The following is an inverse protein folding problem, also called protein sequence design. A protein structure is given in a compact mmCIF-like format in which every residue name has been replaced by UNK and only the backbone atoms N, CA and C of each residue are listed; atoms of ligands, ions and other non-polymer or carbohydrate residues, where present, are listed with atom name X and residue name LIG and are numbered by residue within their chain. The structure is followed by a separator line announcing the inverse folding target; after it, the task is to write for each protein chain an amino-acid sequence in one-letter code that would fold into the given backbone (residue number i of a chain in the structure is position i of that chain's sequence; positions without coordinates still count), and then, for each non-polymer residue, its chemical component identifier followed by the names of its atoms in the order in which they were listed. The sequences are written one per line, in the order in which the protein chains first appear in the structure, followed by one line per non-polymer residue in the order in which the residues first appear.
data_IF_996090555993
#
_entry.id   IF_996090555993
#
_cell.length_a   1.000
_cell.length_b   1.000
_cell.length_c   1.000
_cell.angle_alpha   90.00
_cell.angle_beta   90.00
_cell.angle_gamma   90.00
#
_symmetry.space_group_name_H-M   'P 1'
#
loop_
_entity.id
_entity.type
_entity.pdbx_description
1 polymer ?
#
# COMPACT_ATOMS: atom_id res chain seq x y z
N UNK A 1 -1.23 3.44 -14.79
CA UNK A 1 -0.15 2.94 -14.52
C UNK A 1 0.79 1.93 -15.05
N UNK A 2 0.51 1.59 -16.05
CA UNK A 2 1.34 0.80 -17.18
C UNK A 2 2.58 2.23 -17.64
N UNK A 3 2.32 2.81 -17.80
CA UNK A 3 3.01 3.82 -18.49
C UNK A 3 4.23 4.17 -17.62
N UNK A 4 4.16 4.61 -16.71
CA UNK A 4 5.46 4.49 -15.36
C UNK A 4 6.00 3.80 -15.35
N UNK A 5 5.49 2.31 -14.87
CA UNK A 5 6.41 1.18 -15.11
C UNK A 5 7.24 1.02 -16.91
N UNK A 6 6.73 1.30 -17.69
CA UNK A 6 7.42 1.10 -18.78
C UNK A 6 8.28 2.51 -18.92
N UNK A 7 8.17 3.35 -18.84
CA UNK A 7 9.18 4.57 -18.47
C UNK A 7 10.57 3.95 -17.35
N UNK A 8 10.10 3.38 -16.62
CA UNK A 8 11.28 3.12 -15.41
C UNK A 8 12.30 2.10 -16.35
N UNK A 9 11.38 1.19 -16.86
CA UNK A 9 11.93 0.14 -17.91
C UNK A 9 12.90 0.08 -18.57
N UNK A 10 12.81 1.55 -19.35
CA UNK A 10 13.43 2.19 -20.11
C UNK A 10 15.20 3.14 -20.03
N UNK A 11 16.24 2.35 -20.44
CA UNK A 11 17.30 2.58 -19.91
C UNK A 11 17.63 4.23 -20.46
N UNK A 12 17.36 4.16 -21.40
CA UNK A 12 17.70 5.94 -22.32
C UNK A 12 16.57 6.99 -21.79
N UNK A 13 16.02 6.97 -20.78
CA UNK A 13 15.38 7.28 -20.45
C UNK A 13 15.60 8.22 -18.94
N UNK A 14 16.51 9.18 -18.35
CA UNK A 14 17.01 9.79 -17.25
C UNK A 14 15.80 10.30 -16.38
N UNK A 15 15.05 9.15 -15.92
CA UNK A 15 13.70 8.99 -14.87
C UNK A 15 14.01 10.06 -13.66
N UNK A 16 15.00 9.70 -13.20
CA UNK A 16 15.66 9.95 -12.06
C UNK A 16 15.09 11.64 -11.62
N UNK A 17 15.56 12.58 -12.92
CA UNK A 17 15.51 14.12 -12.32
C UNK A 17 14.23 14.57 -12.39
N UNK A 18 13.01 13.04 -12.67
CA UNK A 18 11.62 13.54 -12.08
C UNK A 18 10.92 12.53 -11.51
N UNK A 19 11.80 11.99 -10.74
CA UNK A 19 11.23 11.04 -9.65
C UNK A 19 10.54 11.82 -8.83
N UNK A 20 11.08 12.97 -8.21
CA UNK A 20 10.01 14.18 -7.21
C UNK A 20 8.54 14.42 -7.43
N UNK A 21 8.55 14.25 -8.89
CA UNK A 21 6.85 14.98 -9.32
C UNK A 21 6.18 13.41 -9.77
N UNK A 22 7.07 12.16 -10.12
CA UNK A 22 6.51 11.31 -10.30
C UNK A 22 5.93 10.59 -9.15
N UNK A 23 6.29 10.71 -8.34
CA UNK A 23 6.21 10.05 -6.71
C UNK A 23 4.89 10.25 -5.91
N UNK A 24 4.81 11.68 -5.91
CA UNK A 24 2.99 11.79 -5.60
C UNK A 24 1.85 11.24 -6.25
N UNK A 25 1.78 11.20 -7.43
CA UNK A 25 0.68 10.73 -7.91
C UNK A 25 1.00 9.19 -8.20
N UNK A 26 1.50 8.47 -7.81
CA UNK A 26 2.26 6.99 -7.95
C UNK A 26 1.62 6.92 -6.38
N UNK A 27 1.99 7.06 -5.08
CA UNK A 27 1.58 7.33 -3.90
C UNK A 27 0.15 7.43 -3.55
N UNK A 28 -0.27 8.72 -4.69
CA UNK A 28 -1.68 9.04 -4.47
C UNK A 28 -2.66 7.72 -4.57
N UNK A 29 -1.90 7.14 -5.75
CA UNK A 29 -3.46 5.90 -6.13
C UNK A 29 -2.76 4.55 -5.76
N UNK A 30 -2.18 4.78 -4.73
CA UNK A 30 -1.97 3.66 -3.19
C UNK A 30 -3.05 4.13 -2.36
N UNK A 31 -2.91 5.28 -1.54
CA UNK A 31 -3.34 5.57 -0.43
C UNK A 31 -4.78 6.94 -0.38
N UNK A 32 -5.19 6.90 -1.82
CA UNK A 32 -6.19 7.92 -2.35
C UNK A 32 -7.59 7.60 -1.67
N UNK A 33 -8.14 7.91 -0.76
CA UNK A 33 -9.30 8.07 -0.34
C UNK A 33 -10.69 6.88 -1.29
N UNK A 34 -10.16 6.97 -2.40
CA UNK A 34 -11.40 6.80 -3.12
C UNK A 34 -11.03 6.99 -4.65
N UNK A 35 -10.78 5.94 -5.42
CA UNK A 35 -10.55 5.68 -6.99
C UNK A 35 -11.66 5.10 -7.82
N UNK A 36 -12.08 6.16 -8.88
CA UNK A 36 -13.21 5.59 -9.47
C UNK A 36 -14.32 5.93 -8.39
N UNK A 37 -15.78 5.09 -9.50
CA UNK A 37 -16.75 5.27 -9.09
C UNK A 37 -17.14 3.64 -8.17
N UNK A 38 -18.01 3.79 -7.34
CA UNK A 38 -18.45 3.37 -6.09
C UNK A 38 -18.48 1.28 -6.96
N UNK A 39 -18.69 0.84 -7.91
CA UNK A 39 -18.72 -0.20 -8.00
C UNK A 39 -17.78 -1.32 -8.57
N UNK A 40 -16.21 -0.70 -9.17
CA UNK A 40 -15.35 -1.42 -10.05
C UNK A 40 -14.67 -1.53 -8.86
N UNK A 41 -14.27 -3.19 -8.49
CA UNK A 41 -13.48 -3.64 -7.64
C UNK A 41 -11.55 -3.69 -8.13
N UNK A 42 -11.54 -3.02 -8.96
CA UNK A 42 -10.45 -3.05 -10.27
C UNK A 42 -9.69 -2.14 -9.14
N UNK A 43 -10.18 -1.26 -8.41
CA UNK A 43 -9.33 -0.36 -7.26
C UNK A 43 -8.06 -0.92 -6.26
N UNK A 44 -8.45 -2.40 -5.95
CA UNK A 44 -7.61 -3.26 -5.55
C UNK A 44 -6.26 -3.46 -6.01
N UNK A 45 -6.67 -3.45 -7.39
CA UNK A 45 -5.04 -4.73 -8.45
C UNK A 45 -4.28 -3.08 -8.33
N UNK A 46 -5.08 -1.98 -9.00
CA UNK A 46 -3.99 -0.54 -8.79
C UNK A 46 -3.43 -0.65 -7.93
N UNK A 47 -3.85 -0.52 -6.88
CA UNK A 47 -3.56 -0.12 -5.61
C UNK A 47 -1.78 -0.85 -5.59
N UNK A 48 -2.23 -2.01 -5.39
CA UNK A 48 -1.25 -3.42 -5.47
C UNK A 48 -0.03 -3.20 -6.07
N UNK A 49 -0.33 -2.70 -8.30
CA UNK A 49 0.47 -2.75 -8.68
C UNK A 49 1.20 -1.22 -8.91
N UNK A 50 0.88 -0.49 -8.19
CA UNK A 50 1.46 0.88 -7.78
C UNK A 50 2.53 0.15 -6.55
N UNK A 51 1.77 -0.27 -6.07
CA UNK A 51 3.11 -0.14 -4.55
C UNK A 51 4.27 -1.13 -5.20
N UNK A 52 4.08 -1.74 -6.32
CA UNK A 52 5.27 -2.31 -7.06
C UNK A 52 5.59 -1.63 -7.58
N UNK A 53 5.20 -0.83 -8.08
CA UNK A 53 6.35 0.19 -9.07
C UNK A 53 6.92 1.33 -7.93
N UNK A 54 6.44 2.07 -6.70
CA UNK A 54 6.87 2.87 -5.55
C UNK A 54 8.15 2.11 -5.44
N UNK A 55 8.06 0.57 -4.56
CA UNK A 55 9.40 0.14 -4.27
C UNK A 55 10.21 -0.47 -5.94
N UNK A 56 9.87 -0.33 -6.99
CA UNK A 56 10.80 -1.17 -7.71
C UNK A 56 11.74 0.48 -8.12
N UNK A 57 11.00 1.86 -7.91
CA UNK A 57 11.64 2.81 -7.82
C UNK A 57 13.09 2.78 -6.48
N UNK A 58 11.71 2.76 -5.30
CA UNK A 58 12.97 2.16 -3.90
C UNK A 58 13.84 1.73 -4.10
N UNK A 59 14.25 0.24 -4.62
CA UNK A 59 14.92 -0.28 -5.00
C UNK A 59 16.34 0.26 -6.12
N UNK A 60 15.76 0.70 -7.23
CA UNK A 60 16.77 1.19 -8.13
C UNK A 60 17.36 2.57 -7.45
N UNK A 61 16.82 3.25 -6.69
CA UNK A 61 17.18 4.70 -6.92
C UNK A 61 17.58 4.86 -5.53
N UNK A 62 17.21 4.08 -4.50
CA UNK A 62 17.53 4.59 -3.11
C UNK A 62 18.83 4.96 -2.60
N UNK A 63 19.94 4.03 -3.40
CA UNK A 63 21.16 4.52 -2.90
C UNK A 63 21.87 5.99 -3.24
N UNK A 64 21.15 6.45 -3.86
CA UNK A 64 21.25 7.61 -4.55
C UNK A 64 20.52 8.55 -3.72
N UNK A 65 18.97 8.23 -3.50
CA UNK A 65 18.30 9.37 -2.72
C UNK A 65 18.10 8.63 -1.65
N UNK A 66 18.63 8.77 -0.84
CA UNK A 66 18.41 8.38 0.81
C UNK A 66 17.31 8.51 1.79
N UNK A 67 16.65 9.84 0.81
CA UNK A 67 15.02 10.48 1.41
C UNK A 67 14.02 9.77 0.85
N UNK A 68 14.44 8.97 -0.06
CA UNK A 68 13.13 8.12 -1.40
C UNK A 68 12.23 7.25 -0.14
N UNK A 69 13.30 6.27 0.65
CA UNK A 69 12.32 5.24 1.29
C UNK A 69 11.95 5.31 2.34
N UNK A 70 12.57 6.34 2.83
CA UNK A 70 11.91 7.06 4.48
C UNK A 70 10.75 8.13 4.13
N UNK A 71 10.72 9.12 3.07
CA UNK A 71 9.24 9.64 3.20
C UNK A 71 8.60 8.74 2.21
N UNK A 72 8.63 7.75 1.35
CA UNK A 72 7.24 6.49 1.21
C UNK A 72 7.11 5.73 2.40
N UNK A 73 7.82 5.26 3.40
CA UNK A 73 7.32 4.83 4.73
C UNK A 73 6.55 5.78 5.20
N UNK A 74 7.58 6.81 5.70
CA UNK A 74 6.11 7.64 6.24
C UNK A 74 5.18 7.75 5.67
N UNK A 75 4.48 7.93 4.59
CA UNK A 75 3.53 7.82 4.28
C UNK A 75 2.13 6.72 4.23
N UNK A 76 2.74 5.87 4.22
CA UNK A 76 2.45 4.84 4.24
C UNK A 76 1.99 4.22 5.79
N UNK A 77 3.36 4.44 6.58
CA UNK A 77 3.30 4.37 8.26
C UNK A 77 1.58 5.47 8.99
N UNK A 78 2.01 6.41 8.20
CA UNK A 78 0.94 7.66 8.64
C UNK A 78 -0.65 6.93 8.17
N UNK A 79 -0.76 6.53 6.62
CA UNK A 79 -2.00 5.71 6.75
C UNK A 79 -2.58 4.56 7.52
N UNK A 80 -1.46 3.77 7.32
CA UNK A 80 -1.70 2.86 8.61
C UNK A 80 -2.21 2.63 9.89
N UNK A 81 -1.17 3.71 10.64
CA UNK A 81 -1.76 3.84 12.19
C UNK A 81 -3.26 4.88 12.05
N UNK A 82 -3.54 5.74 11.20
CA UNK A 82 -4.80 6.61 11.51
C UNK A 82 -5.76 5.75 11.32
N UNK A 83 -6.66 5.54 12.35
CA UNK A 83 -8.17 5.09 12.15
C UNK A 83 -9.41 5.89 11.57
N UNK A 84 -8.92 6.49 11.16
CA UNK A 84 -9.81 7.77 10.54
C UNK A 84 -9.82 7.39 9.24
N UNK A 85 -9.04 6.77 8.27
CA UNK A 85 -8.52 6.33 7.12
C UNK A 85 -9.38 5.28 6.67
N UNK A 86 -9.68 5.49 5.54
CA UNK A 86 -10.64 4.34 4.67
C UNK A 86 -9.86 2.77 4.65
N UNK A 87 -11.22 1.43 4.51
CA UNK A 87 -10.36 0.25 4.50
C UNK A 87 -9.47 0.49 3.14
N UNK A 88 -10.09 1.21 2.01
CA UNK A 88 -9.39 1.01 0.69
C UNK A 88 -7.79 1.72 1.16
N UNK A 89 -7.69 2.56 2.06
CA UNK A 89 -5.98 3.40 2.12
C UNK A 89 -5.27 2.14 3.52
N UNK A 90 -5.64 1.78 4.29
CA UNK A 90 -5.26 1.19 4.97
C UNK A 90 -4.88 -0.38 3.90
N UNK A 91 -5.42 -0.67 2.90
CA UNK A 91 -4.90 -1.84 2.26
C UNK A 91 -3.40 -1.51 1.59
N UNK A 92 -3.93 -0.62 0.64
CA UNK A 92 -2.87 0.27 0.18
C UNK A 92 -1.56 0.97 0.70
N UNK A 93 -1.48 1.15 2.04
CA UNK A 93 -0.64 1.31 2.83
C UNK A 93 0.21 -0.32 3.42
N UNK A 94 -0.57 -1.09 3.79
CA UNK A 94 -0.16 -2.39 4.27
C UNK A 94 0.53 -3.02 2.90
N UNK A 95 0.01 -3.03 1.43
CA UNK A 95 0.06 -3.44 0.73
C UNK A 95 1.81 -2.63 0.07
N UNK A 96 1.71 -1.26 -0.01
CA UNK A 96 2.88 -0.94 0.77
C UNK A 96 4.15 -0.81 1.13
N UNK A 97 4.14 -1.34 2.56
CA UNK A 97 4.86 -1.50 3.28
C UNK A 97 5.35 -3.45 3.73
N UNK A 98 4.32 -4.03 3.35
CA UNK A 98 5.04 -5.32 2.52
C UNK A 98 5.69 -5.69 1.77
N UNK A 99 5.26 -5.05 0.23
CA UNK A 99 6.65 -4.70 -0.42
C UNK A 99 7.55 -4.40 -0.88
N UNK A 100 8.12 -3.35 0.13
CA UNK A 100 9.13 -2.69 0.75
C UNK A 100 10.56 -4.20 1.16
N UNK A 101 9.48 -4.51 2.00
CA UNK A 101 10.40 -5.81 2.63
C UNK A 101 10.22 -6.27 4.07
N UNK A 102 10.70 -7.08 4.50
CA UNK A 102 10.37 -8.13 5.37
C UNK A 102 10.38 -7.38 6.28
N UNK A 103 11.63 -6.86 6.80
CA UNK A 103 11.60 -5.82 8.25
C UNK A 103 11.21 -5.18 8.52
N UNK A 104 10.72 -4.17 7.33
CA UNK A 104 9.68 -2.93 7.02
C UNK A 104 7.95 -3.47 7.72
N UNK A 105 7.39 -4.79 7.53
CA UNK A 105 6.80 -5.62 8.01
C UNK A 105 6.62 -5.77 9.60
N UNK A 106 8.12 -6.30 9.64
CA UNK A 106 8.58 -6.64 11.24
C UNK A 106 8.41 -5.62 12.30
N UNK A 107 8.79 -4.01 11.85
CA UNK A 107 9.27 -2.93 12.58
C UNK A 107 7.67 -2.24 12.79
N UNK A 108 7.14 -2.05 11.67
CA UNK A 108 5.45 -1.30 11.55
C UNK A 108 4.84 -1.86 11.45
N UNK A 109 3.98 -3.30 11.17
CA UNK A 109 3.17 -3.94 10.73
C UNK A 109 2.51 -4.61 12.56
N UNK A 110 3.79 -5.98 12.66
CA UNK A 110 3.64 -6.63 13.75
C UNK A 110 3.57 -5.74 15.24
N UNK A 111 4.21 -4.42 15.50
CA UNK A 111 3.41 -4.03 16.61
C UNK A 111 2.55 -4.08 16.78
N UNK A 112 2.23 -3.37 15.64
CA UNK A 112 0.56 -2.58 15.92
C UNK A 112 -0.91 -3.37 15.38
N UNK A 113 -0.38 -4.98 15.09
CA UNK A 113 -1.43 -6.29 14.16
C UNK A 113 -2.29 -5.98 14.91
N UNK A 114 -1.94 -6.64 16.71
CA UNK A 114 -2.90 -6.97 17.32
C UNK A 114 -4.40 -5.88 17.43
N UNK A 115 -3.44 -4.36 18.02
CA UNK A 115 -4.72 -3.51 18.04
C UNK A 115 -5.02 -3.30 16.53
N UNK A 116 -5.11 -2.96 15.67
CA UNK A 116 -5.19 -3.21 14.24
C UNK A 116 -6.60 -4.35 14.13
N UNK A 117 -6.18 -5.45 14.62
CA UNK A 117 -7.02 -6.78 14.52
C UNK A 117 -8.58 -6.82 15.23
N UNK A 118 -8.09 -6.05 16.31
CA UNK A 118 -9.47 -5.78 17.10
C UNK A 118 -9.90 -4.67 16.40
N UNK A 119 -9.55 -3.81 15.74
CA UNK A 119 -10.69 -2.55 15.03
C UNK A 119 -11.35 -3.53 13.49
N UNK A 120 -10.57 -4.49 12.69
CA UNK A 120 -11.17 -5.14 11.93
C UNK A 120 -12.01 -6.02 11.92
N UNK A 121 -11.95 -6.89 12.95
CA UNK A 121 -12.49 -7.74 13.31
C UNK A 121 -14.28 -7.64 13.09
N UNK A 122 -15.11 -6.34 14.12
CA UNK A 122 -15.85 -6.44 13.93
C UNK A 122 -16.61 -5.88 12.51
N UNK A 123 -15.50 -5.06 11.70
CA UNK A 123 -15.76 -5.02 10.21
C UNK A 123 -16.25 -5.73 9.45
N UNK A 124 -15.29 -7.31 10.16
CA UNK A 124 -15.84 -8.48 9.05
C UNK A 124 -16.98 -9.13 9.26
N UNK A 125 -17.89 -8.82 10.50
CA UNK A 125 -18.90 -9.58 11.23
C UNK A 125 -20.24 -9.17 10.53
N UNK A 126 -21.15 -10.25 10.05
CA UNK A 126 -22.06 -9.93 9.32
C UNK A 126 -23.13 -9.71 10.49
N UNK A 127 -23.21 -9.64 11.50
CA UNK A 127 -23.97 -9.04 12.38
C UNK A 127 -24.06 -7.49 12.71
N UNK A 128 -22.54 -7.43 12.93
CA UNK A 128 -22.26 -5.91 13.29
C UNK A 128 -22.27 -5.36 11.81
N UNK A 129 -22.06 -5.54 10.40
CA UNK A 129 -21.47 -4.69 9.56
C UNK A 129 -22.52 -5.54 8.27
N UNK A 130 -23.71 -4.78 8.03
CA UNK A 130 -24.79 -5.06 7.39
C UNK A 130 -24.21 -4.28 5.72
N UNK A 131 -22.93 -3.55 5.56
CA UNK A 131 -22.76 -3.23 4.26
C UNK A 131 -22.03 -3.97 3.55
N UNK A 132 -22.03 -4.94 2.58
CA UNK A 132 -21.49 -6.24 1.82
C UNK A 132 -20.27 -5.13 1.19
N UNK A 133 -20.28 -3.98 0.74
CA UNK A 133 -18.97 -3.21 0.12
C UNK A 133 -17.66 -3.36 1.76
N UNK A 134 -18.06 -2.71 2.73
CA UNK A 134 -17.30 -2.75 3.71
C UNK A 134 -16.68 -3.98 4.18
N UNK A 135 -17.53 -4.77 4.27
CA UNK A 135 -17.59 -6.41 4.78
C UNK A 135 -16.03 -7.11 3.96
N UNK A 136 -16.65 -6.74 2.64
CA UNK A 136 -15.51 -7.13 1.00
C UNK A 136 -13.97 -6.48 1.39
N UNK A 137 -13.99 -5.38 1.93
CA UNK A 137 -12.97 -4.22 2.02
C UNK A 137 -11.95 -4.82 2.86
N UNK A 138 -12.79 -5.09 4.44
CA UNK A 138 -11.88 -5.98 5.66
C UNK A 138 -11.34 -7.23 5.22
N UNK A 139 -12.21 -8.04 4.32
CA UNK A 139 -11.95 -9.28 3.82
C UNK A 139 -10.10 -9.37 2.84
N UNK A 140 -10.74 -7.87 2.37
CA UNK A 140 -9.14 -7.54 1.44
C UNK A 140 -8.02 -7.19 2.26
N UNK A 141 -8.34 -6.25 2.82
CA UNK A 141 -7.31 -5.79 4.12
C UNK A 141 -6.68 -6.69 5.32
N UNK A 142 -7.11 -7.85 5.72
CA UNK A 142 -6.98 -9.17 5.85
C UNK A 142 -6.30 -9.96 5.69
N UNK A 143 -6.68 -10.40 4.18
CA UNK A 143 -5.87 -11.25 3.02
C UNK A 143 -4.75 -10.94 2.60
N UNK A 144 -4.25 -9.48 3.11
CA UNK A 144 -2.98 -8.33 2.74
C UNK A 144 -2.33 -8.48 3.62
N UNK A 145 -2.67 -8.61 5.08
CA UNK A 145 -1.43 -8.90 6.34
C UNK A 145 -1.04 -10.53 6.53
N UNK A 146 -2.31 -11.58 6.12
CA UNK A 146 -2.31 -12.59 5.97
C UNK A 146 -0.85 -12.98 4.82
N UNK A 147 -1.18 -12.54 3.68
CA UNK A 147 0.34 -12.70 2.67
C UNK A 147 1.19 -11.92 3.38
N UNK A 148 1.62 -10.51 3.63
CA UNK A 148 2.84 -9.89 4.46
C UNK A 148 2.82 -10.89 5.71
N UNK A 149 2.11 -11.60 5.81
CA UNK A 149 3.10 -12.78 7.36
C UNK A 149 3.17 -13.69 6.54
N UNK A 150 3.40 -14.32 5.40
CA UNK A 150 3.91 -15.18 4.74
C UNK A 150 5.34 -14.71 4.39
N UNK A 151 5.87 -13.77 4.10
CA UNK A 151 7.13 -12.94 3.81
C UNK A 151 8.12 -13.56 4.89
N UNK A 152 7.31 -13.97 6.32
CA UNK A 152 8.51 -13.93 7.12
C UNK A 152 8.93 -15.66 7.08
N UNK A 153 8.54 -16.50 6.86
CA UNK A 153 8.93 -17.69 6.59
C UNK A 153 9.79 -18.55 5.64
N UNK A 154 10.57 -17.50 5.19
CA UNK A 154 11.14 -17.27 4.24
C UNK A 154 12.62 -16.97 4.62
#
# INVERSE_FOLDING_TARGET
MRLVRSLLQNPHIHIELYLHQLMPPIITCIVAKRIGNRLSDTHWELRSFSANIVVSICKRFGHVYHNLQPRVTKTFLHAFLDPTKSLPQHYGAIKGIAALGSRMVRSLIIPNLKPYLHLLEPEMQLEKQKNEIKRHAACQVYGALLVSRNVFII
#
